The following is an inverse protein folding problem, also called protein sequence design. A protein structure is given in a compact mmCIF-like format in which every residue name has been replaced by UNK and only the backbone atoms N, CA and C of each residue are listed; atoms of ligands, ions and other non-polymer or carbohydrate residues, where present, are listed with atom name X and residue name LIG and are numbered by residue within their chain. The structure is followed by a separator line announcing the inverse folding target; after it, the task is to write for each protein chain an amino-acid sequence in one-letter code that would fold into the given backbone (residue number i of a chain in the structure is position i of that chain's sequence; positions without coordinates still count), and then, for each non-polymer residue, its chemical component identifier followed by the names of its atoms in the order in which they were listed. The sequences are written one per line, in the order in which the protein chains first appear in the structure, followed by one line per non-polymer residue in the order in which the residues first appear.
data_IF_693321006267
#
_entry.id   IF_693321006267
#
_cell.length_a   1.000
_cell.length_b   1.000
_cell.length_c   1.000
_cell.angle_alpha   90.00
_cell.angle_beta   90.00
_cell.angle_gamma   90.00
#
_symmetry.space_group_name_H-M   'P 1'
#
loop_
_entity.id
_entity.type
_entity.pdbx_description
1 polymer ?
#
# COMPACT_ATOMS: atom_id res chain seq x y z
N UNK A 1 -60.68 16.72 19.22
CA UNK A 1 -60.11 16.63 20.66
C UNK A 1 -58.96 15.52 19.94
N UNK A 2 -57.45 15.55 19.80
CA UNK A 2 -56.80 14.69 19.57
C UNK A 2 -56.21 13.63 20.87
N UNK A 3 -57.07 12.02 20.23
CA UNK A 3 -56.44 11.15 20.95
C UNK A 3 -55.59 10.90 21.58
N UNK A 4 -55.01 10.55 22.70
CA UNK A 4 -53.98 10.65 23.36
C UNK A 4 -54.06 9.24 24.06
N UNK A 5 -53.08 8.17 24.01
CA UNK A 5 -53.08 6.76 24.90
C UNK A 5 -51.78 7.11 25.11
N UNK A 6 -51.86 6.73 26.99
CA UNK A 6 -51.01 6.94 27.84
C UNK A 6 -49.86 5.41 27.79
N UNK A 7 -49.03 5.70 27.41
CA UNK A 7 -47.90 5.02 27.07
C UNK A 7 -46.68 4.79 27.96
N UNK A 8 -46.22 3.82 28.72
CA UNK A 8 -45.18 3.40 29.52
C UNK A 8 -43.90 4.06 28.64
N UNK A 9 -43.10 4.57 29.08
CA UNK A 9 -41.42 4.70 28.72
C UNK A 9 -40.78 3.96 29.71
N UNK A 10 -39.45 3.21 29.56
CA UNK A 10 -38.42 2.74 30.45
C UNK A 10 -36.59 3.02 30.22
N UNK A 11 -35.86 3.66 30.64
CA UNK A 11 -34.63 3.53 30.82
C UNK A 11 -33.72 2.43 31.06
N UNK A 12 -32.43 2.36 30.73
CA UNK A 12 -31.82 1.32 31.23
C UNK A 12 -31.17 1.41 32.56
N UNK A 13 -31.72 2.61 33.16
CA UNK A 13 -31.39 3.05 34.59
C UNK A 13 -32.79 2.20 35.37
N UNK A 14 -33.02 1.74 34.98
CA UNK A 14 -34.59 1.51 35.42
C UNK A 14 -35.96 2.92 36.02
N UNK A 15 -35.72 3.97 35.11
CA UNK A 15 -36.53 4.41 35.64
C UNK A 15 -37.49 4.07 34.33
N UNK A 16 -38.99 4.67 35.06
CA UNK A 16 -40.35 4.35 34.18
C UNK A 16 -41.19 5.64 34.44
N UNK A 17 -41.42 6.20 33.20
CA UNK A 17 -43.01 7.36 33.19
C UNK A 17 -43.58 7.27 32.16
N UNK A 18 -44.96 7.61 32.27
CA UNK A 18 -46.33 6.99 31.64
C UNK A 18 -45.87 8.81 30.41
N UNK A 19 -46.24 8.60 29.26
CA UNK A 19 -46.44 9.31 28.42
C UNK A 19 -47.87 9.39 27.38
N UNK A 20 -48.44 10.59 27.37
CA UNK A 20 -49.59 10.80 26.92
C UNK A 20 -48.84 10.50 25.32
N UNK A 21 -49.07 10.17 24.15
CA UNK A 21 -48.65 10.10 23.10
C UNK A 21 -50.00 9.70 22.14
N UNK A 22 -50.27 10.34 21.26
CA UNK A 22 -50.80 10.09 20.10
C UNK A 22 -50.51 9.20 19.32
N UNK A 23 -51.54 7.49 19.22
CA UNK A 23 -51.08 6.53 18.39
C UNK A 23 -50.44 6.59 17.52
N UNK A 24 -49.16 5.25 17.82
CA UNK A 24 -47.92 5.20 16.59
C UNK A 24 -47.30 6.57 16.63
N UNK A 25 -46.93 7.34 17.57
CA UNK A 25 -46.13 8.23 18.25
C UNK A 25 -44.67 7.67 18.89
N UNK A 26 -43.90 7.67 18.57
CA UNK A 26 -42.62 7.13 19.37
C UNK A 26 -41.96 8.14 20.40
N UNK A 27 -41.69 6.81 21.61
CA UNK A 27 -41.23 7.67 22.71
C UNK A 27 -40.03 9.00 22.68
N UNK A 28 -40.24 9.63 23.51
CA UNK A 28 -39.27 10.62 23.43
C UNK A 28 -37.58 10.06 23.58
N UNK A 29 -36.32 10.65 22.71
CA UNK A 29 -34.90 10.22 22.97
C UNK A 29 -34.84 9.61 24.42
N UNK A 30 -33.97 8.24 24.34
CA UNK A 30 -33.68 7.46 24.99
C UNK A 30 -34.54 6.71 25.88
N UNK A 31 -35.92 7.26 25.69
CA UNK A 31 -36.72 5.89 26.18
C UNK A 31 -36.96 4.85 25.49
N UNK A 32 -37.57 3.68 25.99
CA UNK A 32 -37.70 2.56 25.46
C UNK A 32 -39.34 1.51 25.95
N UNK A 33 -40.40 0.84 24.91
CA UNK A 33 -41.37 0.85 25.42
C UNK A 33 -41.69 -0.46 25.82
N UNK A 34 -39.99 -1.18 26.11
CA UNK A 34 -40.04 -2.34 26.70
C UNK A 34 -39.30 -2.63 28.01
N UNK A 35 -39.55 -3.13 28.76
CA UNK A 35 -39.10 -3.04 30.22
C UNK A 35 -37.94 -3.84 30.12
N UNK A 36 -37.27 -4.52 29.11
CA UNK A 36 -36.43 -5.15 28.65
C UNK A 36 -35.17 -4.57 28.52
N UNK A 37 -35.47 -3.21 28.35
CA UNK A 37 -34.09 -2.52 27.90
C UNK A 37 -32.94 -2.04 29.84
N UNK A 38 -34.30 -2.52 30.49
CA UNK A 38 -33.36 -2.57 31.98
C UNK A 38 -32.06 -3.04 32.09
N UNK A 39 -31.47 -3.07 32.04
CA UNK A 39 -29.96 -3.72 32.61
C UNK A 39 -29.81 -4.53 33.03
N UNK A 40 -30.12 -4.41 34.31
CA UNK A 40 -30.58 -4.89 35.68
C UNK A 40 -31.48 -6.04 35.86
N UNK A 41 -31.50 -7.14 35.74
CA UNK A 41 -32.57 -8.21 35.91
C UNK A 41 -33.38 -8.15 37.55
N UNK A 42 -32.75 -7.61 38.49
CA UNK A 42 -33.56 -7.11 40.15
C UNK A 42 -34.17 -5.80 39.74
N UNK A 43 -34.26 -4.73 38.69
CA UNK A 43 -35.15 -4.20 38.37
C UNK A 43 -35.89 -3.76 37.21
N UNK A 44 -35.63 -5.30 36.51
CA UNK A 44 -37.39 -5.48 35.90
C UNK A 44 -38.28 -5.85 35.90
N UNK A 45 -38.73 -5.93 37.53
CA UNK A 45 -40.04 -6.74 37.73
C UNK A 45 -40.58 -5.74 38.61
N UNK A 46 -42.13 -5.42 37.89
CA UNK A 46 -43.05 -4.84 38.76
C UNK A 46 -43.05 -4.33 39.84
N UNK A 47 -42.89 -5.04 40.82
CA UNK A 47 -42.47 -5.06 42.69
C UNK A 47 -41.00 -4.05 42.77
N UNK A 48 -40.26 -4.59 42.29
CA UNK A 48 -39.02 -3.40 42.02
C UNK A 48 -38.87 -1.75 41.56
N UNK A 49 -39.87 -2.36 40.44
CA UNK A 49 -40.09 -0.36 39.87
C UNK A 49 -41.65 0.03 40.81
N UNK A 50 -41.83 -0.82 41.54
CA UNK A 50 -43.35 -0.24 42.11
C UNK A 50 -42.48 0.42 43.80
N UNK A 51 -41.54 -0.88 44.33
CA UNK A 51 -40.95 -0.25 45.66
C UNK A 51 -40.41 0.97 45.42
N UNK A 52 -39.43 0.95 44.21
CA UNK A 52 -38.50 2.27 43.92
C UNK A 52 -39.50 3.58 43.79
N UNK A 53 -40.71 3.22 43.16
CA UNK A 53 -41.72 4.51 43.14
C UNK A 53 -41.38 5.20 44.27
N UNK A 54 -41.98 4.14 45.03
CA UNK A 54 -42.68 4.11 46.48
C UNK A 54 -41.45 4.70 47.71
N UNK A 55 -40.41 4.71 47.33
CA UNK A 55 -39.13 4.98 48.06
C UNK A 55 -39.17 3.82 49.15
N UNK A 56 -39.22 2.44 48.90
CA UNK A 56 -39.44 1.52 49.76
C UNK A 56 -38.14 0.50 49.12
N UNK A 57 -36.80 -0.34 50.24
CA UNK A 57 -36.16 -1.54 49.74
C UNK A 57 -36.98 -2.47 48.64
N UNK A 58 -36.31 -2.65 47.93
CA UNK A 58 -36.72 -3.83 46.98
C UNK A 58 -36.96 -5.30 48.01
N UNK A 59 -37.50 -6.38 47.39
CA UNK A 59 -37.97 -7.43 47.73
C UNK A 59 -36.58 -7.96 48.21
N UNK A 60 -35.53 -8.30 47.36
CA UNK A 60 -33.92 -8.87 47.41
C UNK A 60 -33.51 -8.52 48.46
N UNK A 61 -33.81 -7.10 48.64
CA UNK A 61 -33.04 -6.22 49.97
C UNK A 61 -33.52 -6.26 51.30
N UNK A 62 -34.76 -7.01 51.46
CA UNK A 62 -35.66 -7.31 52.25
C UNK A 62 -35.14 -8.63 53.15
N UNK A 63 -35.16 -9.49 52.00
CA UNK A 63 -34.74 -11.12 52.00
C UNK A 63 -33.41 -11.52 52.82
N UNK A 64 -32.52 -10.70 52.14
CA UNK A 64 -31.30 -10.07 52.62
C UNK A 64 -31.15 -9.30 54.32
N UNK A 65 -32.29 -8.82 54.50
CA UNK A 65 -32.23 -8.25 55.82
C UNK A 65 -32.92 -9.26 56.67
N UNK A 66 -33.85 -10.25 56.66
CA UNK A 66 -34.46 -11.40 57.30
C UNK A 66 -33.29 -12.58 57.40
N UNK A 67 -32.62 -13.15 56.66
CA UNK A 67 -31.74 -13.43 56.81
C UNK A 67 -30.65 -13.05 57.93
N UNK A 68 -30.08 -11.58 57.45
CA UNK A 68 -29.21 -11.35 58.70
C UNK A 68 -29.62 -10.93 60.24
N UNK A 69 -30.87 -11.17 60.53
CA UNK A 69 -31.89 -10.98 61.62
C UNK A 69 -31.59 -11.67 63.11
N UNK A 70 -31.67 -12.96 62.32
CA UNK A 70 -31.18 -14.39 63.66
C UNK A 70 -30.09 -14.96 63.68
N UNK A 71 -28.73 -14.02 63.01
CA UNK A 71 -27.57 -14.52 63.13
C UNK A 71 -26.68 -14.19 64.17
N UNK A 72 -25.97 -14.90 65.11
CA UNK A 72 -25.09 -13.81 66.11
C UNK A 72 -24.17 -12.91 65.79
N UNK A 73 -24.65 -11.22 66.45
CA UNK A 73 -23.63 -10.17 65.67
C UNK A 73 -22.29 -10.72 65.45
N UNK A 74 -21.54 -11.37 66.62
CA UNK A 74 -19.85 -11.55 66.06
C UNK A 74 -19.97 -12.66 65.10
N UNK A 75 -20.79 -13.13 64.36
CA UNK A 75 -20.81 -13.80 63.14
C UNK A 75 -20.91 -12.82 62.35
N UNK A 76 -21.95 -11.99 61.95
CA UNK A 76 -21.82 -10.71 61.04
C UNK A 76 -20.51 -9.65 61.05
N UNK A 77 -19.92 -9.40 62.20
CA UNK A 77 -19.22 -9.16 62.31
C UNK A 77 -18.00 -9.66 61.32
N UNK A 78 -17.78 -10.81 61.71
CA UNK A 78 -16.63 -11.96 60.74
C UNK A 78 -17.03 -11.94 59.58
N UNK A 79 -18.16 -11.95 59.25
CA UNK A 79 -18.47 -11.98 57.49
C UNK A 79 -18.38 -10.61 56.97
N UNK A 80 -19.04 -9.46 57.88
CA UNK A 80 -18.43 -8.14 57.49
C UNK A 80 -16.83 -8.18 56.95
N UNK A 81 -16.18 -8.36 58.13
CA UNK A 81 -14.60 -8.04 58.01
C UNK A 81 -14.25 -9.08 57.14
N UNK A 82 -14.53 -10.05 56.60
CA UNK A 82 -13.99 -10.85 55.23
C UNK A 82 -14.44 -10.60 54.07
N UNK A 83 -15.75 -10.07 53.76
CA UNK A 83 -16.35 -8.96 53.20
C UNK A 83 -15.48 -8.31 52.44
N UNK A 84 -15.08 -7.12 53.39
CA UNK A 84 -14.10 -6.04 53.33
C UNK A 84 -13.11 -6.24 52.53
N UNK A 85 -11.96 -7.22 53.98
CA UNK A 85 -10.62 -7.67 52.99
C UNK A 85 -11.09 -8.07 51.67
N UNK A 86 -12.30 -8.90 51.10
CA UNK A 86 -12.54 -9.51 49.94
C UNK A 86 -12.50 -7.72 48.86
N UNK A 87 -13.29 -7.55 49.40
CA UNK A 87 -13.27 -6.48 48.63
C UNK A 87 -12.03 -5.82 48.33
N UNK A 88 -11.33 -5.38 49.69
CA UNK A 88 -10.09 -4.90 49.27
C UNK A 88 -9.24 -5.55 48.31
N UNK A 89 -8.86 -6.61 48.36
CA UNK A 89 -8.61 -7.81 47.28
C UNK A 89 -8.52 -7.51 46.02
N UNK A 90 -10.49 -7.68 46.09
CA UNK A 90 -10.85 -7.36 44.46
C UNK A 90 -10.49 -5.56 43.62
N UNK A 91 -10.52 -4.98 44.68
CA UNK A 91 -10.30 -3.42 43.75
C UNK A 91 -8.95 -3.36 43.69
N UNK A 92 -7.65 -4.08 44.47
CA UNK A 92 -6.55 -4.23 44.27
C UNK A 92 -6.16 -4.74 42.73
N UNK A 93 -6.77 -5.79 42.55
CA UNK A 93 -7.03 -6.68 41.25
C UNK A 93 -7.47 -6.00 40.13
N UNK A 94 -8.64 -5.30 40.20
CA UNK A 94 -8.68 -4.49 39.35
C UNK A 94 -8.07 -3.15 38.72
N UNK A 95 -7.86 -2.21 39.95
CA UNK A 95 -6.52 -1.38 39.74
C UNK A 95 -4.97 -2.28 39.28
N UNK A 96 -5.12 -3.10 39.54
CA UNK A 96 -3.82 -3.63 38.69
C UNK A 96 -4.19 -3.87 36.56
N UNK A 97 -5.55 -4.49 36.87
CA UNK A 97 -5.81 -4.90 35.31
C UNK A 97 -6.31 -3.85 34.47
N UNK A 98 -6.99 -3.38 35.46
CA UNK A 98 -6.77 -1.54 34.54
C UNK A 98 -5.65 -0.86 34.43
N UNK A 99 -4.50 -0.79 34.88
CA UNK A 99 -3.15 -0.43 34.33
C UNK A 99 -2.61 -1.34 33.41
N UNK A 100 -2.70 -3.02 33.84
CA UNK A 100 -2.77 -3.52 32.30
C UNK A 100 -3.14 -3.35 30.98
N UNK A 101 -4.20 -2.85 31.34
CA UNK A 101 -5.64 -2.60 29.94
C UNK A 101 -4.98 -1.59 29.45
N UNK A 102 -4.81 -0.61 30.32
CA UNK A 102 -3.95 0.68 29.13
C UNK A 102 -2.53 0.77 28.80
N UNK A 103 -2.11 -0.02 29.32
CA UNK A 103 -0.45 -0.52 29.22
C UNK A 103 -0.97 -1.19 27.42
N UNK A 104 -1.50 -2.30 27.85
CA UNK A 104 -1.89 -2.81 25.99
C UNK A 104 -2.59 -1.91 25.12
N UNK A 105 -3.26 -1.18 25.48
CA UNK A 105 -3.84 0.20 24.85
C UNK A 105 -2.64 0.77 23.81
N UNK A 106 -2.05 1.27 24.37
CA UNK A 106 -0.97 1.68 24.33
C UNK A 106 -0.10 0.90 23.15
N UNK A 107 -0.06 -0.23 23.40
CA UNK A 107 0.81 -1.33 23.00
C UNK A 107 0.64 -1.74 21.68
N UNK A 108 -1.21 -1.32 21.51
CA UNK A 108 -1.77 -1.98 20.44
C UNK A 108 -1.90 -0.33 19.10
N UNK A 109 -1.66 0.38 19.84
CA UNK A 109 -1.81 1.75 19.18
C UNK A 109 -0.46 1.96 18.31
N UNK A 110 0.78 1.74 19.27
CA UNK A 110 2.04 2.15 18.44
C UNK A 110 2.34 0.40 17.36
N UNK A 111 1.47 -0.90 17.89
CA UNK A 111 2.07 -1.44 16.72
C UNK A 111 1.07 -0.96 15.33
N UNK A 112 0.03 -0.75 15.97
CA UNK A 112 -0.86 -0.29 14.55
C UNK A 112 -0.06 0.88 13.80
N UNK A 113 0.51 2.15 14.84
CA UNK A 113 0.92 2.96 13.92
C UNK A 113 2.34 2.78 13.46
N UNK A 114 2.90 1.49 13.67
CA UNK A 114 4.44 0.77 13.29
C UNK A 114 3.53 0.06 11.68
N UNK A 115 2.80 -0.40 11.60
CA UNK A 115 1.95 -1.05 10.52
C UNK A 115 1.42 -0.50 9.76
N UNK A 116 0.99 0.46 9.89
CA UNK A 116 0.78 1.68 9.02
C UNK A 116 2.03 2.72 8.22
N UNK A 117 2.92 2.97 8.84
CA UNK A 117 4.11 3.40 8.38
C UNK A 117 5.06 2.29 7.41
N UNK A 118 5.22 1.11 7.61
CA UNK A 118 5.48 -0.38 6.80
C UNK A 118 4.97 -0.15 5.71
N UNK A 119 3.82 -0.44 5.56
CA UNK A 119 2.84 -0.50 4.54
C UNK A 119 2.78 1.03 3.58
N UNK A 120 2.89 1.84 4.13
CA UNK A 120 3.64 3.27 3.22
C UNK A 120 4.61 2.88 2.83
N UNK A 121 6.02 2.15 3.71
CA UNK A 121 7.04 1.67 2.98
C UNK A 121 7.40 1.06 1.76
N UNK A 122 6.28 -0.20 2.16
CA UNK A 122 6.34 -1.13 0.79
C UNK A 122 5.90 -0.66 -0.40
N UNK A 123 4.52 0.03 -0.19
CA UNK A 123 3.82 0.83 -1.38
C UNK A 123 5.14 1.50 -2.10
N UNK A 124 6.14 3.10 -1.26
CA UNK A 124 6.86 3.86 -1.71
C UNK A 124 7.96 3.13 -2.62
N UNK A 125 8.24 1.64 -2.22
CA UNK A 125 9.38 0.63 -2.75
C UNK A 125 8.76 -0.20 -3.96
N UNK A 126 7.46 -0.44 -3.88
CA UNK A 126 6.66 -0.97 -5.50
C UNK A 126 6.93 -0.30 -6.21
N UNK A 127 6.16 1.36 -6.31
CA UNK A 127 6.69 2.62 -7.03
C UNK A 127 7.98 2.35 -7.56
N UNK A 128 8.63 2.51 -6.54
CA UNK A 128 10.01 2.88 -6.90
C UNK A 128 10.68 1.35 -8.43
N UNK A 129 10.10 0.04 -7.59
CA UNK A 129 10.90 -0.58 -8.21
C UNK A 129 10.06 -1.09 -9.73
N UNK A 130 8.96 0.12 -10.04
CA UNK A 130 8.16 -0.59 -11.06
C UNK A 130 8.84 0.56 -12.34
N UNK A 131 9.42 2.00 -11.42
CA UNK A 131 9.94 2.89 -12.12
C UNK A 131 11.21 2.23 -12.74
N UNK A 132 12.19 1.57 -11.95
CA UNK A 132 13.62 0.78 -11.93
C UNK A 132 13.16 -0.40 -13.11
N UNK A 133 11.94 -0.82 -13.27
CA UNK A 133 11.58 -1.74 -14.46
C UNK A 133 11.50 -1.20 -16.09
N UNK A 134 11.00 -0.05 -16.14
CA UNK A 134 10.56 0.79 -16.60
C UNK A 134 12.10 1.15 -17.13
N UNK A 135 12.98 1.70 -16.86
CA UNK A 135 13.75 2.22 -17.03
C UNK A 135 15.18 0.94 -17.91
N UNK A 136 15.19 0.03 -17.14
CA UNK A 136 15.23 -1.19 -17.44
C UNK A 136 15.56 -1.67 -19.13
N UNK A 137 14.26 -1.72 -19.17
CA UNK A 137 13.06 -1.96 -20.40
C UNK A 137 13.90 -0.76 -21.18
N UNK A 138 14.07 0.60 -21.32
CA UNK A 138 14.19 1.57 -21.96
C UNK A 138 15.95 1.33 -22.61
N UNK A 139 16.78 0.79 -21.44
CA UNK A 139 17.88 0.74 -21.40
C UNK A 139 18.19 -0.99 -22.52
N UNK A 140 17.39 -1.69 -22.47
CA UNK A 140 17.67 -2.67 -23.08
C UNK A 140 17.29 -2.64 -24.40
N UNK A 141 16.49 -1.79 -24.76
CA UNK A 141 16.26 -1.11 -26.22
C UNK A 141 17.45 -0.32 -26.40
N UNK A 142 17.27 0.49 -26.12
CA UNK A 142 18.93 1.52 -26.55
C UNK A 142 20.23 0.96 -26.75
N UNK A 143 20.22 -0.36 -26.30
CA UNK A 143 21.41 -1.38 -26.13
C UNK A 143 21.45 -2.19 -27.48
N UNK A 144 19.83 -2.67 -28.02
CA UNK A 144 19.52 -3.59 -29.11
C UNK A 144 19.56 -2.06 -30.53
N UNK A 145 19.76 -1.29 -30.29
CA UNK A 145 19.44 0.10 -31.26
C UNK A 145 21.11 -0.30 -31.27
N UNK A 146 21.54 0.20 -30.19
CA UNK A 146 23.70 0.38 -30.55
C UNK A 146 23.71 -0.47 -31.05
N UNK A 147 23.86 -1.89 -30.65
CA UNK A 147 23.98 -3.10 -31.66
C UNK A 147 23.97 -2.75 -32.98
N UNK A 148 22.22 -2.56 -33.21
CA UNK A 148 22.08 -2.79 -34.92
C UNK A 148 22.91 -1.47 -35.35
N UNK A 149 23.17 -0.22 -34.77
CA UNK A 149 23.84 0.64 -35.33
C UNK A 149 25.11 0.64 -35.82
N UNK A 150 25.94 -0.27 -34.59
CA UNK A 150 28.00 -0.84 -34.66
C UNK A 150 27.47 -1.63 -35.67
N UNK A 151 26.70 -2.89 -36.44
CA UNK A 151 26.52 -3.29 -37.55
C UNK A 151 26.31 -2.72 -38.60
N UNK A 152 25.52 -1.64 -38.95
CA UNK A 152 25.46 -1.26 -39.82
C UNK A 152 26.68 -0.32 -40.13
N UNK A 153 27.56 0.15 -39.25
CA UNK A 153 28.68 1.32 -39.29
C UNK A 153 29.86 -0.01 -39.85
N UNK A 154 29.89 -0.86 -39.27
CA UNK A 154 30.66 -1.79 -39.89
C UNK A 154 30.63 -2.24 -40.79
N UNK A 155 29.17 -2.57 -41.32
CA UNK A 155 29.25 -2.76 -42.81
C UNK A 155 29.75 -1.88 -43.86
N UNK A 156 29.41 -0.66 -43.46
CA UNK A 156 29.27 0.39 -44.54
C UNK A 156 31.14 0.91 -44.66
N UNK A 157 31.68 0.79 -43.63
CA UNK A 157 33.02 0.96 -43.57
C UNK A 157 33.30 -0.27 -44.12
N UNK A 158 33.42 -1.07 -44.31
CA UNK A 158 33.86 -2.43 -45.42
C UNK A 158 33.65 -1.82 -46.49
N UNK A 159 32.46 -1.89 -47.09
CA UNK A 159 31.80 -0.76 -48.25
C UNK A 159 32.95 0.13 -48.80
N UNK A 160 33.09 0.98 -47.75
CA UNK A 160 33.82 2.31 -48.29
C UNK A 160 35.19 1.83 -48.34
N UNK A 161 35.94 0.91 -47.97
CA UNK A 161 37.16 0.48 -48.31
C UNK A 161 37.01 -0.28 -49.70
N UNK A 162 36.18 -1.13 -49.65
CA UNK A 162 36.06 -1.68 -50.45
C UNK A 162 36.21 -0.82 -52.38
N UNK A 163 35.01 -0.20 -52.36
CA UNK A 163 35.02 1.14 -53.09
C UNK A 163 36.64 2.17 -52.81
N UNK A 164 37.41 1.94 -52.31
CA UNK A 164 38.26 3.22 -52.45
C UNK A 164 39.35 1.74 -53.22
N UNK A 165 39.74 0.78 -52.38
CA UNK A 165 40.80 -0.19 -53.01
C UNK A 165 40.24 -0.34 -54.96
N UNK A 166 39.36 -0.72 -55.54
CA UNK A 166 38.68 -0.53 -56.21
C UNK A 166 39.18 1.04 -57.41
N UNK A 167 38.94 1.94 -56.71
CA UNK A 167 39.12 3.80 -57.84
C UNK A 167 40.93 3.38 -57.53
N UNK A 168 41.85 2.78 -56.46
CA UNK A 168 42.86 2.89 -56.53
C UNK A 168 43.62 1.70 -57.14
N UNK A 169 42.67 0.50 -57.65
CA UNK A 169 43.21 -0.26 -58.43
C UNK A 169 42.94 0.67 -60.10
N UNK A 170 42.23 1.39 -60.23
CA UNK A 170 41.79 1.81 -61.79
C UNK A 170 42.26 3.23 -61.62
N UNK A 171 43.01 3.95 -60.75
CA UNK A 171 44.01 5.09 -60.80
C UNK A 171 45.53 4.10 -61.39
N UNK A 172 45.75 3.19 -61.36
CA UNK A 172 46.95 2.54 -61.50
C UNK A 172 46.86 2.06 -62.69
N UNK A 173 45.50 1.25 -63.32
CA UNK A 173 45.79 0.90 -64.40
C UNK A 173 45.83 2.39 -65.40
N UNK A 174 45.15 3.81 -64.95
CA UNK A 174 44.90 4.74 -65.95
C UNK A 174 46.45 5.36 -66.26
N UNK A 175 47.13 5.49 -65.01
CA UNK A 175 48.66 5.68 -64.73
C UNK A 175 49.71 4.96 -66.11
N UNK A 176 49.23 3.91 -66.16
CA UNK A 176 49.64 2.84 -66.90
C UNK A 176 49.16 3.06 -68.66
N UNK A 177 48.14 3.37 -68.59
CA UNK A 177 47.93 3.62 -70.08
C UNK A 177 47.94 4.90 -70.21
N UNK A 178 47.86 5.80 -69.79
CA UNK A 178 48.71 7.01 -70.02
C UNK A 178 50.06 6.96 -70.06
N UNK A 179 50.69 6.44 -69.62
CA UNK A 179 52.31 5.94 -69.60
C UNK A 179 52.85 5.01 -70.83
N UNK A 180 51.99 4.27 -71.64
CA UNK A 180 51.38 3.47 -72.88
C UNK A 180 51.55 4.89 -73.69
N UNK A 181 50.37 5.38 -73.93
CA UNK A 181 49.66 6.22 -74.86
C UNK A 181 50.66 7.53 -74.94
N UNK A 182 51.86 7.83 -74.07
CA UNK A 182 53.02 8.49 -74.29
C UNK A 182 54.05 7.81 -75.30
N UNK A 183 54.48 6.90 -74.54
CA UNK A 183 55.47 6.43 -75.72
C UNK A 183 55.07 5.65 -76.99
N UNK A 184 54.07 5.67 -77.39
CA UNK A 184 52.97 5.46 -78.56
C UNK A 184 53.29 6.82 -79.26
N UNK A 185 53.47 8.03 -78.59
CA UNK A 185 52.78 9.51 -79.29
C UNK A 185 54.43 9.55 -79.52
N UNK A 186 55.13 9.66 -78.23
CA UNK A 186 56.99 9.60 -78.94
C UNK A 186 56.85 8.70 -79.83
N UNK A 187 57.09 7.65 -80.06
CA UNK A 187 57.19 6.59 -80.90
C UNK A 187 56.60 7.86 -82.68
N UNK A 188 54.82 8.01 -82.62
CA UNK A 188 54.71 8.01 -83.48
C UNK A 188 55.39 9.72 -84.16
N UNK A 189 55.70 10.25 -83.56
CA UNK A 189 56.28 11.67 -83.79
C UNK A 189 57.62 11.78 -83.83
N UNK A 190 58.55 10.03 -83.64
CA UNK A 190 59.87 10.34 -83.99
C UNK A 190 60.68 10.62 -85.23
N UNK A 191 61.22 10.83 -86.24
CA UNK A 191 61.76 11.50 -87.39
C UNK A 191 62.11 10.34 -87.96
N UNK A 192 61.63 10.13 -89.31
CA UNK A 192 61.73 9.01 -90.10
C UNK A 192 62.96 8.89 -90.33
N UNK A 193 63.59 7.99 -89.93
CA UNK A 193 65.19 7.77 -90.14
C UNK A 193 65.15 7.50 -91.84
N UNK A 194 66.47 8.54 -92.01
CA UNK A 194 66.83 8.50 -93.27
C UNK A 194 67.17 6.78 -93.98
N UNK A 195 66.41 6.53 -94.74
CA UNK A 195 67.19 5.14 -96.04
C UNK A 195 68.49 4.86 -95.33
N UNK A 196 69.26 4.13 -95.50
CA UNK A 196 70.72 3.45 -95.90
C UNK A 196 70.16 3.72 -97.33
N UNK A 197 71.71 4.56 -97.78
CA UNK A 197 72.56 4.99 -98.98
C UNK A 197 72.82 3.93 -99.83
N UNK A 198 72.69 2.93 -100.40
CA UNK A 198 72.97 1.45 -101.03
C UNK A 198 74.34 2.32 -101.65
N UNK A 199 75.68 1.68 -101.01
CA UNK A 199 76.79 1.98 -101.22
C UNK A 199 76.96 0.96 -102.79
N UNK A 200 76.88 1.99 -103.73
CA UNK A 200 77.43 1.29 -105.36
C UNK A 200 78.59 1.14 -105.51
N UNK A 201 79.13 -0.25 -105.45
CA UNK A 201 80.35 -0.38 -105.86
C UNK A 201 80.73 -1.15 -107.22
N UNK A 202 81.30 -0.49 -107.82
CA UNK A 202 81.82 -0.67 -109.43
C UNK A 202 83.06 -1.40 -109.29
N UNK A 203 83.36 -2.04 -109.61
CA UNK A 203 84.72 -2.68 -110.84
C UNK A 203 84.94 -4.02 -111.61
N UNK A 204 84.63 -3.58 -112.79
CA UNK A 204 85.41 -4.07 -113.63
C UNK A 204 86.09 -5.29 -113.70
#
# INVERSE_FOLDING_TARGET
MNETTPTWGYKPDGSAEIFDLAPGRALPEGWHASPDCIADPALATAEALTARVDGRPSPAVLELLDETSDRPVAVLDADLTNALAEIARLSDIIATGSAENEKLVDEIEAVEAARDAALAEVETARAAHADTLTALDAATTALTDLQAQLTQAQADGSFAIAERDAADADLERLRTDLAQARADLDAATAPAAAAPKASAKAAR
#
